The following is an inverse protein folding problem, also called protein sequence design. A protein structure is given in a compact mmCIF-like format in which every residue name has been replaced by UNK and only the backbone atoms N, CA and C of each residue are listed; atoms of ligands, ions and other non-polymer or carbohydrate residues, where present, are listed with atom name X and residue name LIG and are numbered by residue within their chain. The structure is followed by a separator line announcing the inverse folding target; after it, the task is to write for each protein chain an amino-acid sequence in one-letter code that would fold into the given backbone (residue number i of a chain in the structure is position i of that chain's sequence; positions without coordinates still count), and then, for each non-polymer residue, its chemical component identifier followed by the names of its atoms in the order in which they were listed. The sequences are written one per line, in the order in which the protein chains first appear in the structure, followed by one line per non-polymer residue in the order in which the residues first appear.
data_IF_794774458520
#
_entry.id   IF_794774458520
#
_cell.length_a   1.000
_cell.length_b   1.000
_cell.length_c   1.000
_cell.angle_alpha   90.00
_cell.angle_beta   90.00
_cell.angle_gamma   90.00
#
_symmetry.space_group_name_H-M   'P 1'
#
loop_
_entity.id
_entity.type
_entity.pdbx_description
1 polymer ?
#
# COMPACT_ATOMS: atom_id res chain seq x y z
N UNK A 1 -15.93 0.38 -7.67
CA UNK A 1 -15.82 0.46 -6.50
C UNK A 1 -14.85 0.13 -5.42
N UNK A 2 -14.21 0.90 -4.44
CA UNK A 2 -12.95 0.44 -3.71
C UNK A 2 -12.93 0.84 -2.55
N UNK A 3 -12.72 0.13 -1.26
CA UNK A 3 -12.68 0.63 -0.15
C UNK A 3 -11.03 0.43 0.04
N UNK A 4 -10.48 1.94 0.91
CA UNK A 4 -9.05 2.00 1.24
C UNK A 4 -8.93 1.40 2.90
N UNK A 5 -8.12 0.74 3.11
CA UNK A 5 -7.39 0.31 4.90
C UNK A 5 -6.81 1.44 5.55
N UNK A 6 -6.53 2.33 5.85
CA UNK A 6 -5.69 3.03 6.85
C UNK A 6 -5.67 3.10 8.25
N UNK A 7 -4.05 3.05 8.78
CA UNK A 7 -3.41 3.23 10.28
C UNK A 7 -2.24 2.74 10.50
N UNK A 8 -2.22 2.89 11.71
CA UNK A 8 -0.68 2.38 11.91
C UNK A 8 0.17 1.12 11.50
N UNK A 9 1.51 1.35 11.85
CA UNK A 9 2.18 -0.17 11.67
C UNK A 9 1.85 -0.80 12.54
N UNK A 10 1.14 -2.19 12.36
CA UNK A 10 0.85 -3.37 13.27
C UNK A 10 -0.46 -3.21 14.00
N UNK A 11 -1.36 -2.31 13.36
CA UNK A 11 -3.02 -1.70 13.31
C UNK A 11 -3.71 -3.42 12.72
N UNK A 12 -3.11 -4.39 12.41
CA UNK A 12 -4.22 -5.18 12.02
C UNK A 12 -4.36 -5.04 10.79
N UNK A 13 -4.08 -4.19 9.64
CA UNK A 13 -4.42 -3.94 8.58
C UNK A 13 -4.87 -4.89 7.16
N UNK A 14 -3.66 -5.61 7.49
CA UNK A 14 -3.39 -6.89 6.45
C UNK A 14 -4.63 -7.76 7.06
N UNK A 15 -5.01 -7.77 8.10
CA UNK A 15 -5.66 -9.32 8.39
C UNK A 15 -6.89 -8.40 8.20
N UNK A 16 -7.50 -7.40 8.64
CA UNK A 16 -8.54 -6.56 8.15
C UNK A 16 -8.80 -6.71 6.15
N UNK A 17 -8.22 -6.06 5.83
CA UNK A 17 -8.44 -6.55 4.35
C UNK A 17 -8.37 -7.71 3.58
N UNK A 18 -7.70 -8.86 4.22
CA UNK A 18 -8.36 -10.02 3.87
C UNK A 18 -9.32 -10.83 4.42
N UNK A 19 -10.03 -10.18 5.17
CA UNK A 19 -11.25 -10.65 6.21
C UNK A 19 -12.47 -10.13 5.08
N UNK A 20 -12.59 -8.63 4.59
CA UNK A 20 -12.81 -7.86 3.93
C UNK A 20 -13.07 -8.38 2.46
N UNK A 21 -12.68 -8.71 1.67
CA UNK A 21 -12.13 -9.13 0.90
C UNK A 21 -12.58 -10.22 0.69
N UNK A 22 -12.39 -11.50 1.07
CA UNK A 22 -13.49 -12.51 1.40
C UNK A 22 -14.53 -12.65 1.43
N UNK A 23 -15.11 -11.25 2.21
CA UNK A 23 -16.49 -11.45 2.71
C UNK A 23 -17.24 -10.69 1.68
N UNK A 24 -16.74 -9.94 0.28
CA UNK A 24 -17.18 -8.90 -0.71
C UNK A 24 -16.65 -9.77 -2.02
N UNK A 25 -16.09 -11.24 -1.74
CA UNK A 25 -15.44 -11.32 -2.77
C UNK A 25 -14.80 -10.57 -3.72
N UNK A 26 -13.98 -9.38 -3.36
CA UNK A 26 -13.01 -8.56 -3.91
C UNK A 26 -11.62 -8.92 -3.75
N UNK A 27 -10.95 -8.25 -4.72
CA UNK A 27 -9.54 -8.76 -4.78
C UNK A 27 -8.86 -7.51 -3.69
N UNK A 28 -8.24 -8.20 -3.16
CA UNK A 28 -6.86 -7.68 -1.58
C UNK A 28 -5.91 -7.19 -2.39
N UNK A 29 -5.29 -5.74 -2.02
CA UNK A 29 -4.17 -5.01 -2.75
C UNK A 29 -3.23 -5.19 -1.45
N UNK A 30 -2.21 -5.67 -1.52
CA UNK A 30 -0.90 -5.85 -0.08
C UNK A 30 0.00 -4.46 -0.43
N UNK A 31 0.47 -3.75 0.19
CA UNK A 31 1.68 -3.28 0.14
C UNK A 31 3.06 -4.00 -0.47
N UNK A 32 3.37 -3.47 -1.01
CA UNK A 32 5.16 -4.21 -1.30
C UNK A 32 6.32 -3.25 -0.52
N UNK A 33 5.75 -3.84 0.21
CA UNK A 33 6.75 -3.73 1.58
C UNK A 33 8.33 -4.27 1.47
N UNK A 34 8.16 -5.42 0.67
CA UNK A 34 9.50 -6.25 1.39
C UNK A 34 10.61 -5.99 -0.02
N UNK A 35 9.74 -5.57 -0.96
CA UNK A 35 10.94 -4.65 -2.41
C UNK A 35 11.19 -3.41 -2.49
N UNK A 36 11.24 -2.94 -1.26
CA UNK A 36 11.50 -1.14 -1.90
C UNK A 36 13.16 -1.00 -1.85
N UNK A 37 13.69 -0.55 -2.41
CA UNK A 37 15.06 -0.45 -2.70
C UNK A 37 15.82 0.59 -1.63
N UNK A 38 14.29 1.76 -1.06
CA UNK A 38 15.53 2.57 -0.07
C UNK A 38 15.11 2.10 1.59
N UNK A 39 14.26 1.28 1.75
CA UNK A 39 14.04 0.73 2.94
C UNK A 39 15.06 0.65 3.70
N UNK A 40 16.07 -0.29 3.83
CA UNK A 40 17.19 -0.46 4.10
C UNK A 40 18.20 0.56 4.25
N UNK A 41 18.40 1.29 3.31
CA UNK A 41 19.08 2.96 3.62
C UNK A 41 18.19 3.88 4.41
N UNK A 42 16.96 4.07 4.59
CA UNK A 42 16.43 4.43 5.36
C UNK A 42 16.47 3.81 6.38
N UNK A 43 16.55 3.12 6.96
CA UNK A 43 16.93 2.62 8.70
C UNK A 43 18.68 2.84 8.89
N UNK A 44 19.21 3.01 7.48
CA UNK A 44 20.84 3.56 8.03
C UNK A 44 20.92 4.92 8.39
N UNK A 45 20.27 5.95 7.62
CA UNK A 45 20.26 6.98 7.82
C UNK A 45 19.00 7.96 6.86
N UNK A 46 17.94 7.80 8.20
CA UNK A 46 17.00 8.48 7.94
C UNK A 46 16.55 9.66 7.54
N UNK A 47 17.72 11.00 7.48
CA UNK A 47 17.61 12.59 7.22
C UNK A 47 18.21 12.18 5.79
N UNK A 48 19.01 11.25 5.47
CA UNK A 48 19.25 11.40 3.74
C UNK A 48 18.59 10.67 3.01
N UNK A 49 17.74 10.00 3.34
CA UNK A 49 16.73 8.94 2.80
C UNK A 49 15.32 9.34 2.93
N UNK A 50 15.08 9.76 3.66
CA UNK A 50 13.70 10.22 3.85
C UNK A 50 13.01 10.36 2.89
N UNK A 51 13.74 11.15 1.66
CA UNK A 51 13.33 12.20 0.85
C UNK A 51 12.45 10.85 -0.49
N UNK A 52 13.50 10.15 -0.69
CA UNK A 52 13.89 8.98 -1.93
C UNK A 52 12.62 8.46 -1.34
N UNK A 53 12.66 7.70 -0.09
CA UNK A 53 11.78 6.62 0.17
C UNK A 53 10.10 6.94 -0.02
N UNK A 54 10.26 8.66 0.41
CA UNK A 54 8.56 9.35 0.03
C UNK A 54 7.95 9.13 -1.87
N UNK A 55 9.47 9.58 -2.01
CA UNK A 55 9.16 9.88 -3.44
C UNK A 55 8.62 8.75 -3.89
N UNK A 56 9.33 7.55 -3.51
CA UNK A 56 9.04 5.74 -4.32
C UNK A 56 7.81 5.32 -3.76
N UNK A 57 7.04 5.95 -2.77
CA UNK A 57 5.83 5.90 -2.21
C UNK A 57 4.62 6.31 -2.82
N UNK A 58 4.63 7.66 -3.06
CA UNK A 58 3.81 8.52 -4.08
C UNK A 58 3.84 7.90 -5.27
N UNK A 59 4.81 7.55 -5.82
CA UNK A 59 4.95 6.91 -7.17
C UNK A 59 4.34 5.90 -7.49
N UNK A 60 4.35 4.48 -5.93
CA UNK A 60 3.66 3.82 -6.17
C UNK A 60 1.74 3.65 -5.46
N UNK A 61 2.05 4.54 -5.45
CA UNK A 61 0.38 5.09 -4.82
C UNK A 61 -0.59 5.81 -6.17
N UNK A 62 0.78 6.46 -6.86
CA UNK A 62 0.20 7.19 -8.26
C UNK A 62 -0.13 6.04 -9.27
N UNK A 63 0.66 5.00 -9.34
CA UNK A 63 -0.12 3.81 -10.34
C UNK A 63 -0.57 2.81 -9.77
N UNK A 64 -1.18 3.07 -8.42
CA UNK A 64 -2.36 2.11 -8.08
C UNK A 64 -3.59 2.59 -8.45
N UNK A 65 -3.82 3.86 -8.28
CA UNK A 65 -4.77 4.91 -8.66
C UNK A 65 -5.11 4.69 -10.10
N UNK A 66 -4.28 5.24 -11.06
CA UNK A 66 -4.16 4.78 -12.07
C UNK A 66 -4.88 3.42 -12.74
N UNK A 67 -3.78 2.54 -12.13
CA UNK A 67 -4.61 0.84 -12.44
C UNK A 67 -5.99 0.71 -11.73
N UNK A 68 -6.91 1.34 -10.99
CA UNK A 68 -8.38 1.38 -10.20
C UNK A 68 -9.04 2.09 -11.55
N UNK A 69 -8.53 3.35 -11.62
CA UNK A 69 -9.15 3.79 -12.50
C UNK A 69 -9.06 3.20 -14.06
N UNK A 70 -8.65 2.18 -14.15
CA UNK A 70 -8.15 1.56 -15.77
C UNK A 70 -9.19 0.18 -15.84
N UNK A 71 -9.02 -0.56 -14.44
CA UNK A 71 -9.70 -1.76 -14.53
C UNK A 71 -11.50 -1.30 -13.59
N UNK A 72 -12.21 -1.53 -14.17
CA UNK A 72 -13.57 -2.06 -13.52
C UNK A 72 -13.84 -3.07 -12.88
N UNK A 73 -12.73 -3.08 -11.94
CA UNK A 73 -12.69 -4.01 -10.51
C UNK A 73 -13.19 -3.53 -9.37
N UNK A 74 -13.38 -4.58 -8.28
CA UNK A 74 -13.42 -3.79 -6.95
C UNK A 74 -12.79 -4.54 -6.21
N UNK A 75 -11.94 -3.53 -5.17
CA UNK A 75 -10.71 -3.43 -4.54
C UNK A 75 -10.64 -3.28 -3.26
N UNK A 76 -10.10 -4.20 -2.22
CA UNK A 76 -9.64 -3.34 -1.39
C UNK A 76 -8.52 -3.66 -0.71
N UNK A 77 -8.02 -1.73 -0.35
CA UNK A 77 -6.38 -1.75 -0.30
C UNK A 77 -5.99 -1.02 0.72
N UNK A 78 -4.70 -1.42 1.13
CA UNK A 78 -3.98 -0.70 2.30
C UNK A 78 -3.45 0.57 1.99
N UNK A 79 -3.07 1.56 2.93
CA UNK A 79 -2.42 3.06 2.83
C UNK A 79 -1.77 3.12 4.12
N UNK A 80 -0.47 3.38 3.92
CA UNK A 80 0.64 3.19 5.33
C UNK A 80 0.04 4.30 5.65
#
# INVERSE_FOLDING_TARGET
MHIAIVGNIGAGKTTLTGLLAKHYNWEALYEAVDNNPYLEDFYSDMKRWSFNLQIYFLNSRFQQIVDIQNFNRKFIYIIP
#
